data_IF_346414255361
#
_entry.id   IF_346414255361
#
_cell.length_a   1.000
_cell.length_b   1.000
_cell.length_c   1.000
_cell.angle_alpha   90.00
_cell.angle_beta   90.00
_cell.angle_gamma   90.00
#
_symmetry.space_group_name_H-M   'P 1'
#
loop_
_entity.id
_entity.type
_entity.pdbx_description
1 polymer ?
#
# COMPACT_ATOMS: atom_id res chain seq x y z
N UNK A 1 -20.99 -7.92 -12.41
CA UNK A 1 -20.38 -8.47 -13.66
C UNK A 1 -19.42 -9.68 -13.58
N UNK A 2 -19.70 -11.02 -14.03
CA UNK A 2 -17.98 -11.33 -13.70
C UNK A 2 -17.15 -10.79 -15.55
N UNK A 3 -16.45 -10.13 -15.26
CA UNK A 3 -15.80 -9.90 -16.76
C UNK A 3 -15.29 -11.11 -16.79
N UNK A 4 -14.95 -11.07 -18.37
CA UNK A 4 -14.09 -12.32 -19.18
C UNK A 4 -13.24 -11.80 -19.87
N UNK A 5 -12.00 -11.71 -20.07
CA UNK A 5 -10.99 -11.37 -20.40
C UNK A 5 -10.29 -12.36 -21.22
N UNK A 6 -9.69 -12.12 -22.86
CA UNK A 6 -8.45 -13.29 -23.68
C UNK A 6 -7.53 -13.49 -22.70
N UNK A 7 -7.03 -12.71 -22.03
CA UNK A 7 -5.53 -12.88 -21.51
C UNK A 7 -6.26 -12.42 -19.58
N UNK A 8 -5.05 -13.63 -18.77
CA UNK A 8 -5.61 -13.07 -17.34
C UNK A 8 -5.05 -11.95 -17.19
N UNK A 9 -5.47 -11.46 -16.17
CA UNK A 9 -5.06 -10.01 -15.66
C UNK A 9 -4.84 -9.98 -14.07
N UNK A 10 -3.48 -9.41 -13.83
CA UNK A 10 -3.23 -8.99 -12.44
C UNK A 10 -3.65 -8.56 -11.62
N UNK A 11 -4.55 -8.55 -10.47
CA UNK A 11 -4.63 -7.62 -9.43
C UNK A 11 -3.76 -6.47 -9.12
N UNK A 12 -4.09 -5.27 -9.19
CA UNK A 12 -2.89 -3.73 -8.84
C UNK A 12 -3.65 -3.88 -7.13
N UNK A 13 -2.29 -3.19 -6.72
CA UNK A 13 -1.95 -3.02 -5.40
C UNK A 13 -1.60 -1.99 -5.21
N UNK A 14 -1.25 -1.05 -3.95
CA UNK A 14 -0.42 -0.10 -3.70
C UNK A 14 -0.07 -0.17 -1.92
N UNK A 15 1.06 -0.11 -1.85
CA UNK A 15 1.66 -0.41 -0.49
C UNK A 15 2.38 1.39 -0.06
N UNK A 16 2.37 1.51 1.31
CA UNK A 16 2.90 3.08 1.21
C UNK A 16 3.96 2.81 2.26
N UNK A 17 5.00 3.09 2.15
CA UNK A 17 6.11 2.72 3.08
C UNK A 17 6.65 4.52 3.41
N UNK A 18 5.91 4.94 4.68
CA UNK A 18 5.85 6.07 5.27
C UNK A 18 6.89 6.04 6.38
N UNK A 19 8.03 6.75 6.11
CA UNK A 19 9.35 6.51 7.18
C UNK A 19 8.92 8.28 8.30
N UNK A 20 9.22 7.89 9.39
CA UNK A 20 9.35 9.22 10.66
C UNK A 20 10.38 9.61 11.07
N UNK A 21 10.34 10.62 10.91
CA UNK A 21 11.65 11.32 11.85
C UNK A 21 11.50 11.83 13.20
N UNK A 22 12.11 12.04 13.97
CA UNK A 22 11.60 12.49 15.16
C UNK A 22 12.94 13.55 15.91
N UNK A 23 13.50 13.55 14.99
CA UNK A 23 15.28 13.75 14.99
C UNK A 23 16.54 13.21 15.57
N UNK A 24 16.26 12.01 15.51
CA UNK A 24 17.06 11.48 16.82
C UNK A 24 17.02 10.13 16.18
N UNK A 25 15.75 9.02 15.27
CA UNK A 25 15.28 7.95 15.41
C UNK A 25 14.23 8.07 13.82
N UNK A 26 14.73 6.67 13.55
CA UNK A 26 13.79 6.87 12.25
C UNK A 26 12.65 4.89 12.44
N UNK A 27 11.58 5.73 12.47
CA UNK A 27 10.55 4.37 12.48
C UNK A 27 9.54 4.83 11.24
N UNK A 28 8.99 3.72 11.10
CA UNK A 28 8.23 3.39 9.71
C UNK A 28 6.48 2.80 10.31
N UNK A 29 5.43 3.50 9.34
CA UNK A 29 4.14 3.39 10.05
C UNK A 29 4.04 1.67 9.22
N UNK A 30 3.80 0.84 10.24
CA UNK A 30 2.80 -0.57 10.10
C UNK A 30 1.52 -0.78 10.72
N UNK A 31 0.86 -1.60 9.68
CA UNK A 31 -0.36 -1.68 10.26
C UNK A 31 -0.38 -3.46 10.36
N UNK A 32 -1.33 -3.79 11.60
CA UNK A 32 -1.68 -5.51 11.79
C UNK A 32 -2.85 -5.56 10.35
N UNK A 33 -2.59 -6.83 10.65
CA UNK A 33 -3.59 -7.08 9.04
C UNK A 33 -4.70 -7.86 9.98
N UNK A 34 -6.45 -7.26 9.83
CA UNK A 34 -7.60 -8.14 10.39
C UNK A 34 -7.38 -9.02 9.83
N UNK A 35 -7.14 -9.30 8.66
CA UNK A 35 -8.24 -10.31 7.42
C UNK A 35 -7.06 -11.30 6.85
N UNK A 36 -7.34 -12.75 6.63
CA UNK A 36 -6.17 -13.58 6.02
C UNK A 36 -6.33 -12.71 4.36
N UNK A 37 -5.09 -13.24 3.56
CA UNK A 37 -3.63 -14.09 4.27
C UNK A 37 -2.93 -13.32 5.05
N UNK A 38 -2.07 -13.96 6.06
CA UNK A 38 -1.43 -13.01 6.65
C UNK A 38 -1.81 -12.25 8.14
N UNK A 39 -3.19 -12.77 8.85
CA UNK A 39 -3.90 -12.32 9.67
C UNK A 39 -2.89 -12.34 10.63
N UNK A 40 -2.85 -11.17 11.69
CA UNK A 40 -2.29 -10.24 12.85
C UNK A 40 -0.91 -9.89 12.45
N UNK A 41 -0.26 -10.28 11.23
CA UNK A 41 1.02 -10.04 10.96
C UNK A 41 1.19 -8.49 10.51
N UNK A 42 2.60 -7.73 10.75
CA UNK A 42 2.72 -7.00 10.58
C UNK A 42 2.87 -6.30 9.26
N UNK A 43 2.15 -5.12 8.59
CA UNK A 43 2.21 -4.89 6.74
C UNK A 43 2.74 -3.47 6.90
N UNK A 44 3.29 -2.84 5.70
CA UNK A 44 2.35 -1.57 4.64
C UNK A 44 1.17 -1.48 4.90
N UNK A 45 0.81 -0.25 5.91
CA UNK A 45 -0.48 0.15 4.69
C UNK A 45 -0.44 -0.13 3.40
N UNK A 46 -1.50 -0.37 3.05
CA UNK A 46 -2.16 -0.60 1.34
C UNK A 46 -3.39 -1.54 1.24
N UNK A 47 -3.63 -1.48 -0.14
CA UNK A 47 -5.02 -2.49 -0.19
C UNK A 47 -5.01 -2.14 -1.89
N UNK A 48 -6.10 -2.68 -2.49
CA UNK A 48 -6.25 -3.27 -3.65
C UNK A 48 -6.99 -1.40 -4.87
N UNK A 49 -6.42 -1.62 -5.49
CA UNK A 49 -6.90 -0.08 -6.62
C UNK A 49 -8.23 -0.40 -7.12
N UNK A 50 -9.30 0.39 -6.92
CA UNK A 50 -10.43 0.40 -7.23
C UNK A 50 -10.46 1.13 -8.76
N UNK A 51 -11.89 0.40 -9.28
CA UNK A 51 -12.37 0.64 -10.77
C UNK A 51 -12.26 2.36 -10.57
N UNK A 52 -11.81 3.07 -12.03
CA UNK A 52 -11.85 3.82 -12.52
C UNK A 52 -10.79 4.80 -11.35
N UNK A 53 -9.76 4.50 -10.36
CA UNK A 53 -8.66 4.90 -9.40
C UNK A 53 -7.84 4.96 -9.77
N UNK A 54 -6.80 6.55 -9.71
CA UNK A 54 -5.69 6.16 -9.92
C UNK A 54 -4.77 5.79 -9.35
N UNK A 55 -3.25 5.63 -9.12
CA UNK A 55 -2.42 4.59 -8.25
C UNK A 55 -2.40 5.34 -6.90
N UNK A 56 -1.83 6.48 -7.22
CA UNK A 56 -1.85 7.83 -6.31
C UNK A 56 -2.82 8.03 -5.39
N UNK A 57 -3.81 8.17 -5.82
CA UNK A 57 -5.56 8.28 -4.93
C UNK A 57 -5.67 6.98 -4.41
N UNK A 58 -5.57 5.61 -5.01
CA UNK A 58 -5.50 4.60 -4.40
C UNK A 58 -4.27 4.55 -2.97
N UNK A 59 -3.12 5.09 -3.03
CA UNK A 59 -2.12 4.96 -1.97
C UNK A 59 -2.96 6.21 -0.97
N UNK A 60 -3.33 7.01 -1.73
CA UNK A 60 -3.82 8.43 -0.22
C UNK A 60 -4.72 7.25 0.16
N UNK A 61 -5.29 7.27 -0.01
CA UNK A 61 -6.77 6.60 -0.10
C UNK A 61 -6.68 5.25 1.33
N UNK A 62 -5.76 4.58 0.46
CA UNK A 62 -5.50 3.69 1.78
C UNK A 62 -4.64 3.73 2.91
N UNK A 63 -3.43 4.58 2.85
CA UNK A 63 -3.22 5.33 3.80
C UNK A 63 -3.63 5.79 4.85
N UNK A 64 -4.83 6.95 4.38
CA UNK A 64 -6.26 7.78 5.03
C UNK A 64 -6.46 6.39 6.02
N UNK A 65 -7.33 5.30 5.14
CA UNK A 65 -8.45 4.37 5.93
C UNK A 65 -7.93 3.45 6.86
N UNK A 66 -6.42 3.50 6.74
CA UNK A 66 -5.94 2.35 7.87
C UNK A 66 -5.32 2.80 9.13
N UNK A 67 -4.79 4.09 8.54
CA UNK A 67 -3.86 4.76 9.76
C UNK A 67 -4.49 6.41 10.05
N UNK A 68 -5.16 6.59 9.84
CA UNK A 68 -5.40 8.09 9.66
C UNK A 68 -4.63 9.07 9.23
N UNK A 69 -3.69 9.25 8.75
CA UNK A 69 -3.15 9.80 8.22
C UNK A 69 -3.28 10.50 6.66
N UNK A 70 -3.41 12.00 6.62
CA UNK A 70 -3.63 12.44 5.85
C UNK A 70 -3.12 13.43 5.07
N UNK A 71 -2.65 14.39 3.99
CA UNK A 71 -1.72 14.93 3.36
C UNK A 71 -0.40 14.63 3.40
N UNK A 72 -0.06 13.73 3.51
CA UNK A 72 1.32 12.87 3.47
C UNK A 72 1.81 13.10 1.93
N UNK A 73 2.93 13.60 1.40
CA UNK A 73 3.43 13.92 0.23
C UNK A 73 4.10 12.71 -0.27
N UNK A 74 3.41 11.52 -0.97
CA UNK A 74 3.46 10.19 -1.10
C UNK A 74 4.58 10.40 -2.82
N UNK A 75 6.01 9.72 -2.70
CA UNK A 75 6.60 9.33 -4.02
C UNK A 75 6.36 7.95 -4.82
N UNK A 76 5.85 7.54 -5.94
CA UNK A 76 5.95 6.40 -6.12
C UNK A 76 7.70 5.91 -6.05
N UNK A 77 7.47 4.40 -5.94
CA UNK A 77 9.33 3.75 -5.47
C UNK A 77 9.67 2.65 -6.94
N UNK A 78 8.60 1.66 -6.36
CA UNK A 78 9.07 0.89 -7.63
C UNK A 78 7.80 -0.30 -7.20
N UNK A 79 7.43 -1.06 -8.45
CA UNK A 79 6.75 -1.57 -8.64
C UNK A 79 7.09 -3.58 -8.49
N UNK A 80 6.59 -4.33 -7.77
CA UNK A 80 6.74 -5.81 -7.31
C UNK A 80 5.95 -6.81 -8.23
N UNK A 81 6.25 -7.32 -8.75
CA UNK A 81 5.38 -8.60 -9.67
C UNK A 81 5.67 -9.89 -9.61
N UNK A 82 6.61 -10.68 -8.38
CA UNK A 82 7.18 -11.75 -8.80
C UNK A 82 5.90 -12.84 -8.68
N UNK A 83 6.02 -13.90 -9.66
CA UNK A 83 4.85 -15.31 -9.42
C UNK A 83 4.93 -15.33 -8.04
N UNK A 84 3.90 -15.51 -7.15
CA UNK A 84 3.83 -16.03 -5.86
C UNK A 84 3.90 -15.42 -4.52
N UNK A 85 4.09 -13.89 -5.18
CA UNK A 85 4.50 -13.38 -4.04
C UNK A 85 2.78 -12.84 -3.12
N UNK A 86 1.96 -13.01 -3.46
CA UNK A 86 0.52 -12.96 -3.02
C UNK A 86 -0.33 -14.03 -3.09
N UNK A 87 -0.36 -14.97 -2.01
CA UNK A 87 -0.99 -16.22 -2.56
C UNK A 87 -2.86 -15.81 -2.89
N UNK A 88 -3.13 -14.64 -3.03
CA UNK A 88 -4.33 -14.56 -3.01
C UNK A 88 -4.60 -14.68 -4.88
N UNK A 89 -3.23 -14.92 -5.73
CA UNK A 89 -2.98 -14.93 -7.04
C UNK A 89 -1.83 -13.90 -7.65
N UNK A 90 -2.32 -13.58 -9.23
CA UNK A 90 -1.27 -13.15 -9.87
C UNK A 90 -1.23 -11.13 -9.44
N UNK A 91 -0.95 -10.87 -8.76
CA UNK A 91 -0.70 -9.46 -7.88
C UNK A 91 0.60 -8.99 -7.87
N UNK A 92 0.08 -7.56 -8.92
CA UNK A 92 1.21 -6.58 -8.60
C UNK A 92 1.11 -5.44 -7.57
N UNK A 93 2.08 -4.96 -7.13
CA UNK A 93 1.62 -3.90 -5.90
C UNK A 93 2.66 -2.58 -6.52
N UNK A 94 2.45 -1.35 -6.37
CA UNK A 94 3.03 -0.34 -6.98
C UNK A 94 3.16 0.57 -5.31
N UNK A 95 4.65 0.26 -4.98
CA UNK A 95 5.14 0.75 -4.04
C UNK A 95 5.29 2.07 -3.79
N UNK A 96 4.48 3.18 -2.76
CA UNK A 96 5.07 4.34 -3.07
C UNK A 96 5.74 5.05 -1.39
N UNK A 97 6.40 6.04 -1.20
CA UNK A 97 7.15 6.15 0.19
C UNK A 97 7.04 7.58 0.60
N UNK A 98 7.44 7.86 1.75
CA UNK A 98 7.67 8.95 2.25
C UNK A 98 8.33 9.13 3.48
N UNK A 99 8.61 10.62 3.90
CA UNK A 99 9.76 10.88 5.00
C UNK A 99 9.52 11.83 5.69
N UNK A 100 8.71 12.16 6.66
CA UNK A 100 8.26 12.85 7.62
C UNK A 100 8.54 13.44 8.97
N UNK A 101 8.27 14.54 9.11
CA UNK A 101 8.45 14.71 10.84
C UNK A 101 8.19 14.23 11.54
N UNK A 102 7.85 13.48 12.51
CA UNK A 102 7.06 13.46 13.79
C UNK A 102 7.15 14.20 14.11
N UNK A 103 7.62 15.68 14.51
CA UNK A 103 7.34 16.21 16.10
C UNK A 103 6.24 17.65 14.49
N UNK A 104 6.08 17.50 13.46
CA UNK A 104 4.81 18.27 12.83
C UNK A 104 3.65 17.64 12.53
N UNK A 105 4.04 15.73 12.54
CA UNK A 105 2.59 15.12 12.04
C UNK A 105 1.88 14.16 13.54
#
# INVERSE_FOLDING_TARGET
MPFTYEYPRPAVTVDCIVFGWDGEKLKVVLIQRKLPPFKNAWAFPGGFVAENEGLEAAARRELAEETGLHDIELQQFQSFGDPGRDPRGHTITVAFWSLIDTNLH
#
